data_IF_298084667562
#
_entry.id   IF_298084667562
#
_cell.length_a   1.000
_cell.length_b   1.000
_cell.length_c   1.000
_cell.angle_alpha   90.00
_cell.angle_beta   90.00
_cell.angle_gamma   90.00
#
_symmetry.space_group_name_H-M   'P 1'
#
loop_
_entity.id
_entity.type
_entity.pdbx_description
1 polymer ?
#
# COMPACT_ATOMS: atom_id res chain seq x y z
N UNK A 1 10.42 -1.60 -36.41
CA UNK A 1 9.93 -2.22 -35.44
C UNK A 1 10.78 -1.01 -34.60
N UNK A 2 10.85 -0.01 -33.90
CA UNK A 2 10.80 0.34 -32.75
C UNK A 2 9.71 0.24 -31.76
N UNK A 3 10.12 -1.08 -30.76
CA UNK A 3 9.80 -1.42 -30.18
C UNK A 3 8.92 -1.35 -29.35
N UNK A 4 7.47 -1.30 -28.75
CA UNK A 4 6.95 -1.11 -27.47
C UNK A 4 7.68 -0.82 -26.08
N UNK A 5 8.65 -1.05 -26.41
CA UNK A 5 9.32 -0.86 -24.74
C UNK A 5 10.34 0.54 -24.99
N UNK A 6 10.14 1.14 -26.16
CA UNK A 6 10.50 2.37 -26.56
C UNK A 6 9.83 3.74 -26.25
N UNK A 7 8.69 3.38 -26.32
CA UNK A 7 7.05 4.46 -26.57
C UNK A 7 6.87 4.14 -24.92
N UNK A 8 6.96 3.55 -24.56
CA UNK A 8 6.81 3.02 -22.91
C UNK A 8 7.12 3.70 -22.13
N UNK A 9 8.56 3.45 -22.06
CA UNK A 9 9.81 4.43 -21.34
C UNK A 9 9.70 5.91 -21.78
N UNK A 10 9.54 6.05 -23.06
CA UNK A 10 9.14 7.72 -23.64
C UNK A 10 8.09 7.88 -22.50
N UNK A 11 6.74 7.58 -22.60
CA UNK A 11 5.33 8.34 -22.13
C UNK A 11 5.86 8.14 -20.45
N UNK A 12 6.70 7.16 -19.61
CA UNK A 12 7.16 7.28 -18.69
C UNK A 12 8.44 8.39 -18.01
N UNK A 13 9.12 8.45 -19.26
CA UNK A 13 9.91 9.90 -18.84
C UNK A 13 8.91 11.17 -19.17
N UNK A 14 8.20 11.35 -20.13
CA UNK A 14 7.63 12.22 -20.65
C UNK A 14 6.23 12.95 -19.41
N UNK A 15 6.02 11.46 -18.41
CA UNK A 15 5.01 12.04 -17.62
C UNK A 15 5.65 12.49 -15.82
N UNK A 16 6.78 11.76 -16.23
CA UNK A 16 7.60 11.98 -15.10
C UNK A 16 8.18 13.61 -15.05
N UNK A 17 8.46 14.21 -16.33
CA UNK A 17 8.92 15.53 -16.56
C UNK A 17 7.59 16.43 -16.75
N UNK A 18 6.82 15.80 -17.24
CA UNK A 18 5.39 16.65 -16.83
C UNK A 18 4.94 16.73 -15.26
N UNK A 19 5.29 15.48 -14.85
CA UNK A 19 5.02 15.90 -13.14
C UNK A 19 5.75 17.11 -12.24
N UNK A 20 7.12 17.63 -12.95
CA UNK A 20 7.56 18.46 -12.30
C UNK A 20 7.06 19.92 -12.46
N UNK A 21 6.21 19.91 -13.88
CA UNK A 21 5.49 21.74 -13.40
C UNK A 21 3.98 21.15 -12.35
N UNK A 22 4.56 20.90 -11.55
CA UNK A 22 3.23 20.57 -10.43
C UNK A 22 3.03 21.43 -9.63
N UNK A 23 2.14 22.18 -8.58
CA UNK A 23 2.52 23.31 -8.38
C UNK A 23 2.96 23.36 -6.38
N UNK A 24 2.86 21.45 -6.19
CA UNK A 24 3.55 21.75 -5.38
C UNK A 24 4.83 20.28 -5.25
N UNK A 25 5.30 20.71 -6.71
CA UNK A 25 6.21 19.46 -6.99
C UNK A 25 7.45 19.96 -5.83
N UNK A 26 8.29 19.14 -5.00
CA UNK A 26 9.37 19.29 -4.53
C UNK A 26 10.29 18.51 -4.61
N UNK A 27 10.09 16.92 -6.02
CA UNK A 27 11.00 15.82 -6.25
C UNK A 27 11.40 15.06 -5.00
N UNK A 28 12.10 13.96 -4.94
CA UNK A 28 12.51 13.01 -4.35
C UNK A 28 13.25 13.20 -2.98
N UNK A 29 14.39 14.30 -3.68
CA UNK A 29 14.76 15.47 -2.43
C UNK A 29 14.48 15.95 -1.80
N UNK A 30 13.51 17.37 -1.87
CA UNK A 30 12.73 17.74 -1.68
C UNK A 30 12.05 17.19 -0.62
N UNK A 31 11.25 15.79 -1.20
CA UNK A 31 10.53 15.08 0.03
C UNK A 31 11.03 14.36 1.10
N UNK A 32 12.31 13.79 0.55
CA UNK A 32 13.22 13.84 1.78
C UNK A 32 13.61 14.71 2.97
N UNK A 33 13.58 16.39 2.60
CA UNK A 33 14.47 17.14 3.18
C UNK A 33 13.22 17.15 4.47
N UNK A 34 11.50 17.36 3.81
CA UNK A 34 10.78 17.16 4.22
C UNK A 34 10.43 16.44 5.47
N UNK A 35 10.71 15.19 4.89
CA UNK A 35 10.57 14.27 5.91
C UNK A 35 11.90 14.18 7.06
N UNK A 36 12.77 14.92 6.64
CA UNK A 36 13.93 14.81 8.04
C UNK A 36 13.25 16.03 9.03
N UNK A 37 12.32 17.22 8.41
CA UNK A 37 12.28 18.55 9.26
C UNK A 37 10.89 17.92 9.81
N UNK A 38 10.14 16.71 10.05
CA UNK A 38 9.35 15.92 10.97
C UNK A 38 10.44 15.07 11.84
N UNK A 39 11.25 14.17 11.26
CA UNK A 39 12.12 13.16 12.05
C UNK A 39 13.54 13.42 11.21
N UNK A 40 14.11 14.09 12.45
CA UNK A 40 15.64 14.46 11.83
C UNK A 40 16.44 13.08 11.82
N UNK A 41 16.54 12.24 12.75
CA UNK A 41 17.28 10.88 12.65
C UNK A 41 16.89 10.00 11.86
N UNK A 42 15.94 10.37 10.92
CA UNK A 42 15.27 9.37 9.74
C UNK A 42 14.20 8.04 9.93
N UNK A 43 14.12 6.99 9.71
CA UNK A 43 13.06 6.21 9.86
C UNK A 43 13.54 5.44 11.24
N UNK A 44 14.89 5.33 11.93
CA UNK A 44 14.90 4.87 12.66
C UNK A 44 15.75 5.99 13.99
N UNK A 45 15.61 7.01 13.61
CA UNK A 45 16.08 7.97 14.54
C UNK A 45 14.74 8.01 16.23
N UNK A 46 15.36 9.20 17.23
CA UNK A 46 14.72 9.36 18.45
C UNK A 46 13.46 9.85 18.24
N UNK A 47 13.05 10.71 17.59
CA UNK A 47 11.77 11.11 16.55
C UNK A 47 11.89 10.12 15.40
N UNK A 48 10.40 9.16 15.95
CA UNK A 48 10.46 8.07 14.60
C UNK A 48 9.14 7.86 14.28
N UNK A 49 8.69 7.25 13.27
CA UNK A 49 7.44 6.74 13.29
C UNK A 49 7.82 5.26 13.62
N UNK A 50 9.06 4.95 14.56
CA UNK A 50 8.92 3.32 15.31
C UNK A 50 7.45 2.65 15.89
N UNK A 51 7.03 3.37 16.67
CA UNK A 51 5.94 3.12 17.10
C UNK A 51 4.57 2.56 15.96
N UNK A 52 4.44 3.23 15.02
CA UNK A 52 3.74 2.77 14.17
C UNK A 52 3.88 1.77 13.08
N UNK A 53 5.31 2.00 12.92
CA UNK A 53 5.55 0.43 12.02
C UNK A 53 5.83 -0.59 12.46
N UNK A 54 6.43 -0.37 14.44
CA UNK A 54 6.50 -1.96 14.92
C UNK A 54 4.93 -2.49 14.81
N UNK A 55 3.92 -1.18 15.20
CA UNK A 55 2.19 -2.03 15.28
C UNK A 55 2.09 -2.63 14.04
N UNK A 56 2.66 -2.27 12.50
CA UNK A 56 2.16 -2.82 11.58
C UNK A 56 2.80 -4.09 11.02
N UNK A 57 4.19 -3.91 11.82
CA UNK A 57 4.73 -5.14 11.35
C UNK A 57 4.81 -6.32 12.52
N UNK A 58 3.93 -6.01 13.88
CA UNK A 58 3.49 -6.94 14.73
C UNK A 58 1.90 -7.56 14.08
N UNK A 59 1.65 -6.68 13.44
CA UNK A 59 0.10 -7.16 13.09
C UNK A 59 0.35 -7.92 11.57
N UNK A 60 1.80 -8.08 10.76
CA UNK A 60 2.25 -8.79 9.66
C UNK A 60 3.27 -10.05 10.02
N UNK A 61 3.43 -9.56 11.46
CA UNK A 61 3.89 -11.36 12.31
C UNK A 61 2.67 -12.22 12.88
N UNK A 62 1.71 -11.71 13.22
CA UNK A 62 0.46 -12.18 13.25
C UNK A 62 -0.44 -13.29 12.48
N UNK A 63 -0.62 -12.23 11.62
CA UNK A 63 -1.20 -12.63 10.27
C UNK A 63 -0.47 -14.50 9.70
N UNK A 64 0.90 -13.84 9.62
CA UNK A 64 2.17 -15.34 8.87
C UNK A 64 1.69 -15.88 9.88
N UNK A 65 1.89 -15.93 11.10
CA UNK A 65 1.22 -16.76 12.15
C UNK A 65 0.43 -17.60 12.17
N UNK A 66 -0.70 -17.22 12.26
CA UNK A 66 -2.08 -17.36 12.08
C UNK A 66 -2.96 -17.87 10.40
N UNK A 67 -2.10 -17.22 9.99
CA UNK A 67 -2.73 -17.48 8.44
C UNK A 67 -1.46 -17.49 7.28
N UNK A 68 -0.52 -17.95 7.75
CA UNK A 68 0.55 -18.07 6.63
C UNK A 68 -0.05 -17.76 4.92
N UNK A 69 0.76 -17.04 3.59
CA UNK A 69 0.39 -16.85 2.66
C UNK A 69 -0.38 -18.09 1.59
N UNK A 70 1.03 -19.09 1.57
CA UNK A 70 0.01 -20.42 1.38
C UNK A 70 -0.32 -21.65 1.79
N UNK A 71 -0.95 -21.08 3.34
CA UNK A 71 -2.06 -21.44 3.58
C UNK A 71 -3.35 -20.71 3.72
N UNK A 72 -3.10 -19.01 3.51
CA UNK A 72 -4.36 -18.46 2.79
C UNK A 72 -4.84 -18.54 1.33
N UNK A 73 -4.32 -19.56 0.11
CA UNK A 73 -4.19 -20.26 -0.85
C UNK A 73 -5.42 -21.24 -0.59
N UNK A 74 -5.41 -21.99 0.41
CA UNK A 74 -6.39 -23.05 0.71
C UNK A 74 -6.98 -23.27 1.67
N UNK A 75 -7.41 -21.47 2.29
CA UNK A 75 -8.10 -21.24 3.30
C UNK A 75 -9.66 -21.88 2.67
N UNK A 76 -10.34 -21.82 4.06
CA UNK A 76 -11.45 -22.56 4.18
C UNK A 76 -12.28 -21.62 5.64
N UNK A 77 -13.70 -22.01 5.84
CA UNK A 77 -14.44 -21.12 6.58
C UNK A 77 -13.54 -21.13 8.30
N UNK A 78 -12.53 -22.58 8.50
CA UNK A 78 -11.60 -22.28 9.68
C UNK A 78 -11.23 -21.51 9.56
N UNK A 79 -10.20 -21.35 8.09
CA UNK A 79 -9.05 -19.95 8.25
C UNK A 79 -9.51 -18.37 8.46
N UNK A 80 -10.95 -18.23 7.83
CA UNK A 80 -11.93 -16.95 7.72
C UNK A 80 -12.32 -16.77 9.63
N UNK A 81 -12.60 -17.86 9.91
CA UNK A 81 -12.93 -17.43 11.55
C UNK A 81 -11.96 -17.15 12.37
N UNK A 82 -10.74 -17.95 12.04
CA UNK A 82 -9.33 -17.56 12.76
C UNK A 82 -8.73 -15.88 12.21
N UNK A 83 -8.88 -15.51 10.98
CA UNK A 83 -8.69 -14.63 10.29
C UNK A 83 -9.23 -13.21 10.89
N UNK A 84 -10.68 -13.37 10.79
CA UNK A 84 -11.46 -12.01 11.37
C UNK A 84 -11.27 -11.69 12.98
N UNK A 85 -11.11 -13.33 13.99
CA UNK A 85 -10.39 -12.83 15.39
C UNK A 85 -8.96 -12.72 15.41
N UNK A 86 -8.51 -12.03 14.55
CA UNK A 86 -6.71 -11.97 14.52
C UNK A 86 -6.76 -10.71 15.39
N UNK A 87 -5.73 -10.70 15.74
CA UNK A 87 -4.90 -8.48 15.96
C UNK A 87 -4.51 -8.11 14.90
N UNK A 88 -5.01 -8.64 13.48
CA UNK A 88 -4.51 -8.06 12.46
C UNK A 88 -5.28 -6.66 11.71
N UNK A 89 -6.10 -5.97 12.26
CA UNK A 89 -7.40 -5.17 11.94
C UNK A 89 -6.32 -4.00 12.77
N UNK A 90 -5.53 -3.50 11.37
CA UNK A 90 -5.46 -2.33 11.38
C UNK A 90 -6.22 -0.84 11.20
N UNK A 91 -5.71 0.56 12.41
CA UNK A 91 -6.75 1.80 11.86
C UNK A 91 -5.98 2.47 10.88
N UNK A 92 -5.27 2.34 9.87
CA UNK A 92 -4.84 2.09 8.48
C UNK A 92 -6.03 1.98 7.64
N UNK A 93 -6.77 0.88 8.01
CA UNK A 93 -8.26 0.91 7.67
C UNK A 93 -9.36 2.14 8.05
N UNK A 94 -10.26 2.08 7.28
CA UNK A 94 -11.65 2.80 7.93
C UNK A 94 -12.39 1.65 8.64
N UNK A 95 -13.09 2.28 9.96
CA UNK A 95 -13.86 1.13 10.48
C UNK A 95 -14.93 0.57 9.82
N UNK A 96 -14.90 1.28 8.72
CA UNK A 96 -16.57 0.89 7.53
C UNK A 96 -15.53 -0.19 6.60
N UNK A 97 -14.21 -0.07 6.16
CA UNK A 97 -13.45 -0.93 5.67
C UNK A 97 -13.04 -2.24 6.03
N UNK A 98 -12.86 -2.22 7.29
CA UNK A 98 -12.84 -3.82 8.38
C UNK A 98 -13.88 -3.82 8.53
N UNK A 99 -14.87 -3.56 8.96
CA UNK A 99 -16.05 -4.18 8.87
C UNK A 99 -16.60 -4.74 7.61
N UNK A 100 -17.22 -4.50 6.60
CA UNK A 100 -16.64 -4.55 5.53
C UNK A 100 -16.48 -6.11 4.80
N UNK A 101 -14.74 -5.72 5.04
CA UNK A 101 -13.95 -7.46 5.28
C UNK A 101 -14.27 -8.16 6.58
N UNK A 102 -14.14 -7.80 7.62
CA UNK A 102 -15.21 -8.88 8.50
C UNK A 102 -16.30 -9.32 8.41
N UNK A 103 -17.33 -9.37 8.06
CA UNK A 103 -18.73 -9.25 7.26
C UNK A 103 -18.28 -10.51 6.63
N UNK A 104 -17.90 -10.03 5.39
CA UNK A 104 -16.85 -10.93 4.45
C UNK A 104 -16.71 -12.82 4.85
N UNK A 105 -15.65 -12.11 5.63
CA UNK A 105 -14.72 -13.25 6.71
C UNK A 105 -15.83 -14.42 7.67
N UNK A 106 -16.92 -13.81 7.95
CA UNK A 106 -18.14 -14.43 8.85
C UNK A 106 -18.84 -15.16 8.15
N UNK A 107 -18.98 -14.94 6.93
CA UNK A 107 -19.94 -15.86 5.72
C UNK A 107 -19.33 -16.23 4.86
N UNK A 108 -20.39 -17.30 4.39
CA UNK A 108 -19.51 -17.93 3.13
C UNK A 108 -18.97 -17.83 1.89
N UNK A 109 -18.75 -16.74 1.95
CA UNK A 109 -17.79 -16.01 1.15
C UNK A 109 -16.72 -15.53 1.53
N UNK A 110 -16.25 -15.47 2.94
CA UNK A 110 -15.04 -15.34 3.83
C UNK A 110 -14.07 -15.92 3.01
N UNK A 111 -14.08 -17.73 2.93
CA UNK A 111 -12.64 -18.42 1.89
C UNK A 111 -12.67 -18.31 0.93
N UNK A 112 -13.44 -17.50 0.31
CA UNK A 112 -12.96 -17.11 -1.25
C UNK A 112 -12.44 -15.58 -1.50
N UNK A 113 -12.59 -14.63 -0.13
CA UNK A 113 -12.35 -13.41 0.02
C UNK A 113 -10.83 -13.90 0.10
N UNK A 114 -10.50 -14.61 1.19
CA UNK A 114 -9.00 -14.82 1.30
C UNK A 114 -8.23 -15.71 0.55
N UNK A 115 -8.43 -16.18 -0.49
CA UNK A 115 -8.19 -17.25 -1.52
C UNK A 115 -7.55 -16.30 -2.12
N UNK A 116 -8.41 -15.19 -2.65
CA UNK A 116 -8.68 -14.11 -3.80
C UNK A 116 -7.53 -13.02 -3.42
N UNK A 117 -7.33 -12.43 -1.97
CA UNK A 117 -6.55 -11.73 -1.42
C UNK A 117 -5.27 -12.30 -1.67
N UNK A 118 -4.95 -13.99 -1.18
CA UNK A 118 -3.42 -14.26 -0.82
C UNK A 118 -3.36 -14.54 -2.88
N UNK A 119 -4.07 -14.78 -3.63
CA UNK A 119 -3.63 -14.73 -5.11
C UNK A 119 -2.83 -13.55 -5.65
N UNK A 120 -3.77 -12.63 -5.09
CA UNK A 120 -3.31 -10.94 -5.23
C UNK A 120 -1.93 -10.56 -4.90
N UNK A 121 -1.78 -11.08 -3.30
CA UNK A 121 -0.35 -11.28 -2.56
C UNK A 121 0.69 -11.75 -3.59
N UNK A 122 0.44 -13.03 -4.02
CA UNK A 122 1.29 -13.72 -5.05
C UNK A 122 1.94 -13.53 -6.40
N UNK A 123 0.87 -12.40 -6.64
CA UNK A 123 1.73 -11.63 -8.27
C UNK A 123 -0.11 -11.54 -9.05
N UNK A 124 -0.94 -12.26 -8.78
CA UNK A 124 -2.20 -12.89 -9.81
C UNK A 124 -3.26 -11.70 -9.63
N UNK A 125 -2.87 -10.63 -9.66
CA UNK A 125 -3.61 -9.27 -9.24
C UNK A 125 -4.63 -9.02 -9.64
N UNK A 126 -4.83 -9.11 -11.58
CA UNK A 126 -6.11 -9.11 -11.83
C UNK A 126 -6.75 -10.44 -11.18
N UNK A 127 -6.28 -11.43 -11.42
CA UNK A 127 -7.48 -12.63 -10.38
C UNK A 127 -7.93 -12.15 -9.07
N UNK A 128 -6.81 -12.11 -8.40
CA UNK A 128 -7.32 -11.39 -7.21
C UNK A 128 -8.29 -10.36 -6.77
N UNK A 129 -8.02 -9.49 -8.01
CA UNK A 129 -8.67 -8.31 -7.65
C UNK A 129 -10.17 -8.66 -7.95
N UNK A 130 -10.40 -9.81 -8.93
CA UNK A 130 -11.74 -9.67 -9.42
C UNK A 130 -12.20 -11.04 -8.41
N UNK A 131 -11.75 -11.76 -7.81
CA UNK A 131 -12.07 -12.69 -6.50
C UNK A 131 -12.53 -11.80 -5.45
N UNK A 132 -11.74 -10.73 -5.05
CA UNK A 132 -12.25 -10.04 -3.70
C UNK A 132 -13.40 -9.21 -3.78
N UNK A 133 -13.64 -8.55 -5.26
CA UNK A 133 -14.98 -8.15 -5.45
C UNK A 133 -15.86 -8.70 -6.08
N UNK A 134 -16.00 -10.04 -6.25
CA UNK A 134 -17.04 -11.20 -6.21
C UNK A 134 -17.52 -11.55 -5.04
N UNK A 135 -16.48 -11.45 -4.18
CA UNK A 135 -16.97 -12.04 -2.38
C UNK A 135 -17.60 -10.59 -1.19
N UNK A 136 -16.54 -9.56 -1.65
CA UNK A 136 -17.39 -8.12 -0.77
C UNK A 136 -18.99 -7.77 -1.76
N UNK A 137 -18.98 -7.97 -2.79
CA UNK A 137 -20.25 -7.25 -3.31
C UNK A 137 -21.53 -7.14 -2.50
N UNK A 138 -21.76 -7.96 -1.95
CA UNK A 138 -22.87 -8.21 -1.18
C UNK A 138 -22.82 -7.23 0.24
N UNK A 139 -21.54 -6.72 0.83
CA UNK A 139 -21.24 -6.61 2.03
C UNK A 139 -20.39 -4.69 1.96
N UNK A 140 -20.28 -4.64 0.57
CA UNK A 140 -19.67 -3.45 0.14
C UNK A 140 -19.31 -3.54 -0.96
N UNK A 141 -18.76 -2.10 -1.47
CA UNK A 141 -17.77 -2.04 -2.32
C UNK A 141 -16.38 -2.24 -2.05
N UNK A 142 -15.43 -2.68 -3.28
CA UNK A 142 -14.59 -2.51 -2.92
C UNK A 142 -13.60 -1.23 -2.79
N UNK A 143 -12.41 -0.88 -2.22
CA UNK A 143 -11.48 0.38 -2.52
C UNK A 143 -9.77 -0.42 -2.71
N UNK A 144 -9.14 0.54 -2.60
CA UNK A 144 -7.79 0.28 -2.67
C UNK A 144 -7.31 0.26 -1.27
N UNK A 145 -7.68 0.78 -0.13
CA UNK A 145 -7.04 -0.25 1.05
C UNK A 145 -7.67 -1.36 1.47
N UNK A 146 -8.96 -2.04 1.01
CA UNK A 146 -9.04 -3.21 0.93
C UNK A 146 -8.43 -4.05 0.32
N UNK A 147 -8.50 -3.77 -0.88
CA UNK A 147 -7.74 -4.83 -2.09
C UNK A 147 -6.37 -5.10 -1.63
N UNK A 148 -5.17 -4.12 -1.36
CA UNK A 148 -3.42 -4.03 -1.01
C UNK A 148 -3.73 -4.58 0.22
N UNK A 149 -4.89 -4.69 1.29
CA UNK A 149 -4.65 -4.93 2.74
C UNK A 149 -3.56 -6.09 3.26
N UNK A 150 -4.05 -7.30 3.05
CA UNK A 150 -3.80 -8.87 3.67
C UNK A 150 -2.41 -8.74 2.46
N UNK A 151 -2.06 -8.54 1.04
CA UNK A 151 -1.21 -8.28 0.61
C UNK A 151 0.23 -7.63 1.74
N UNK A 152 -0.20 -6.28 1.83
CA UNK A 152 0.76 -5.54 2.01
C UNK A 152 1.22 -6.75 3.96
N UNK A 153 0.41 -6.92 4.29
CA UNK A 153 0.63 -7.36 5.77
C UNK A 153 1.49 -9.17 5.34
N UNK A 154 0.85 -9.78 4.98
CA UNK A 154 1.45 -10.91 4.10
C UNK A 154 3.19 -10.63 3.85
N UNK A 155 3.52 -9.95 2.72
CA UNK A 155 4.61 -9.70 1.98
C UNK A 155 5.05 -8.18 1.87
N UNK A 156 5.52 -7.56 2.96
CA UNK A 156 5.52 -5.95 3.26
C UNK A 156 7.05 -5.27 2.43
N UNK A 157 7.80 -6.22 1.60
CA UNK A 157 8.73 -6.10 0.96
C UNK A 157 7.89 -6.37 -1.26
N UNK A 158 6.89 -7.08 -1.14
CA UNK A 158 6.36 -7.35 -2.77
C UNK A 158 5.33 -6.30 -2.93
N UNK A 159 4.32 -6.49 -1.82
CA UNK A 159 2.63 -5.68 -1.80
C UNK A 159 2.97 -4.45 -1.11
N UNK A 160 2.59 -3.29 -1.69
CA UNK A 160 2.33 -2.02 -1.34
C UNK A 160 1.01 -1.88 -0.78
N UNK A 161 1.09 -1.25 0.51
CA UNK A 161 -0.53 -0.66 0.83
C UNK A 161 -1.21 0.69 0.37
N UNK A 162 -2.45 1.01 -0.86
CA UNK A 162 -2.95 2.05 -1.31
C UNK A 162 -3.57 3.09 -0.10
N UNK A 163 -3.11 4.10 -0.11
CA UNK A 163 -4.28 4.95 0.57
C UNK A 163 -4.41 6.69 -0.11
N UNK A 164 -5.49 6.24 -1.14
CA UNK A 164 -5.42 7.09 -2.28
C UNK A 164 -4.95 8.63 -2.03
N UNK A 165 -5.56 8.91 -1.18
CA UNK A 165 -5.52 10.73 -1.24
C UNK A 165 -3.66 11.13 -1.20
N UNK A 166 -3.40 10.34 -0.07
CA UNK A 166 -1.85 10.87 0.67
C UNK A 166 -1.37 9.97 -0.84
N UNK A 167 -1.23 8.75 -1.34
CA UNK A 167 -0.21 8.54 -1.87
C UNK A 167 -0.28 9.03 -3.39
N UNK A 168 -1.51 9.63 -4.31
CA UNK A 168 -1.83 10.49 -5.03
C UNK A 168 -0.70 11.85 -4.82
N UNK A 169 -1.38 12.52 -3.83
CA UNK A 169 -0.65 13.47 -3.22
C UNK A 169 0.88 13.36 -2.84
N UNK A 170 1.59 12.58 -2.58
CA UNK A 170 3.04 12.06 -2.80
C UNK A 170 3.12 12.07 -3.94
N UNK A 171 2.99 11.46 -4.84
CA UNK A 171 3.22 10.50 -6.01
C UNK A 171 3.23 12.72 -7.26
N UNK A 172 2.27 13.27 -7.18
CA UNK A 172 2.35 14.68 -7.60
C UNK A 172 3.28 15.28 -7.42
N UNK A 173 4.26 15.57 -5.65
CA UNK A 173 5.03 15.95 -4.84
C UNK A 173 6.33 15.73 -5.46
N UNK A 174 6.71 14.51 -6.00
CA UNK A 174 7.47 13.82 -6.40
C UNK A 174 7.86 14.03 -7.83
N UNK A 175 6.27 13.94 -8.72
CA UNK A 175 6.68 13.68 -10.37
C UNK A 175 6.32 12.11 -10.94
N UNK A 176 5.76 11.59 -10.16
CA UNK A 176 5.57 10.43 -10.12
C UNK A 176 4.43 10.37 -11.12
N UNK A 177 4.51 9.15 -12.36
CA UNK A 177 3.70 8.76 -13.16
C UNK A 177 2.10 8.39 -12.67
N UNK A 178 2.04 7.76 -11.65
CA UNK A 178 0.90 7.26 -10.41
C UNK A 178 -0.03 8.08 -10.51
N UNK A 179 0.45 9.61 -10.15
CA UNK A 179 -0.58 10.96 -10.41
C UNK A 179 -1.95 10.65 -11.17
N UNK A 180 -1.10 9.99 -12.79
CA UNK A 180 -1.94 9.92 -13.43
C UNK A 180 -2.36 8.66 -13.80
N UNK A 181 -2.14 7.56 -13.47
CA UNK A 181 -2.58 6.00 -14.27
C UNK A 181 -3.73 6.18 -12.45
N UNK A 182 -3.90 7.02 -11.77
CA UNK A 182 -4.80 6.58 -10.60
C UNK A 182 -5.95 6.62 -10.91
N UNK A 183 -6.87 5.45 -10.60
CA UNK A 183 -8.52 5.19 -11.04
C UNK A 183 -9.16 4.85 -9.98
N UNK A 184 -10.33 5.17 -9.11
CA UNK A 184 -10.69 4.43 -8.10
C UNK A 184 -11.25 2.89 -8.62
N UNK A 185 -11.10 2.49 -9.53
CA UNK A 185 -11.45 1.40 -9.69
C UNK A 185 -10.35 0.46 -9.68
N UNK A 186 -10.23 -0.40 -9.00
CA UNK A 186 -9.17 -1.40 -8.69
C UNK A 186 -8.54 -2.04 -10.34
N UNK A 187 -7.94 -2.41 -10.46
CA UNK A 187 -7.26 -2.56 -11.18
C UNK A 187 -5.78 -2.86 -11.39
N UNK A 188 -5.07 -3.66 -12.07
CA UNK A 188 -3.92 -4.30 -12.44
C UNK A 188 -2.82 -3.23 -12.52
N UNK A 189 -2.99 -2.59 -14.15
CA UNK A 189 -2.51 -1.55 -14.22
C UNK A 189 -2.18 -0.11 -13.30
N UNK A 190 -2.92 0.14 -12.31
CA UNK A 190 -2.72 0.76 -11.30
C UNK A 190 -1.97 0.18 -9.97
N UNK A 191 -2.24 -0.51 -9.96
CA UNK A 191 -1.26 -1.29 -8.77
C UNK A 191 -0.10 -1.45 -9.47
N UNK A 192 0.18 -1.72 -10.31
CA UNK A 192 1.58 -1.79 -10.94
C UNK A 192 2.24 -0.56 -10.75
N UNK A 193 1.31 0.74 -11.18
CA UNK A 193 2.44 1.87 -11.51
C UNK A 193 2.53 2.39 -9.65
N UNK A 194 1.35 1.71 -8.29
CA UNK A 194 1.63 1.92 -7.32
C UNK A 194 3.00 1.50 -7.10
N UNK A 195 3.23 0.37 -7.00
CA UNK A 195 4.58 -0.87 -6.84
C UNK A 195 5.91 0.01 -7.51
N UNK A 196 5.75 0.34 -8.89
CA UNK A 196 6.73 1.07 -8.93
C UNK A 196 7.30 2.28 -8.18
N UNK A 197 5.65 2.84 -7.95
CA UNK A 197 6.26 4.15 -6.64
C UNK A 197 7.10 4.15 -5.70
N UNK A 198 6.52 2.73 -4.86
CA UNK A 198 7.23 1.83 -3.92
C UNK A 198 8.37 1.44 -3.81
N UNK A 199 9.01 0.88 -4.95
CA UNK A 199 10.07 0.68 -5.44
C UNK A 199 11.16 1.81 -5.42
N UNK A 200 10.78 2.52 -6.07
CA UNK A 200 11.42 4.16 -6.51
C UNK A 200 11.27 4.74 -5.32
N UNK A 201 10.37 5.00 -4.30
CA UNK A 201 10.90 5.55 -3.10
C UNK A 201 11.79 4.72 -2.17
N UNK A 202 11.35 3.49 -1.96
CA UNK A 202 12.28 2.50 -0.64
C UNK A 202 13.57 3.09 -1.25
N UNK A 203 13.75 2.42 -2.71
CA UNK A 203 15.48 2.81 -3.18
C UNK A 203 15.97 4.15 -2.75
N UNK A 204 15.49 5.15 -2.71
CA UNK A 204 15.47 6.68 -2.49
C UNK A 204 15.79 6.75 -1.09
N UNK A 205 14.90 6.02 -0.25
CA UNK A 205 15.10 6.15 1.15
C UNK A 205 15.75 5.34 1.98
N UNK A 206 16.57 4.34 1.29
CA UNK A 206 18.04 3.24 1.91
C UNK A 206 18.32 4.13 2.58
N UNK A 207 18.93 5.23 2.51
CA UNK A 207 20.22 5.47 3.84
C UNK A 207 19.44 6.55 4.98
N UNK A 208 17.83 6.55 4.57
CA UNK A 208 17.06 6.80 6.02
C UNK A 208 16.85 5.50 6.85
N UNK A 209 17.20 4.41 6.47
CA UNK A 209 17.02 3.12 7.19
C UNK A 209 15.38 2.53 6.81
N UNK A 210 15.52 2.45 5.45
CA UNK A 210 13.88 2.12 5.06
C UNK A 210 14.56 0.52 4.91
N UNK A 211 13.52 -0.37 5.11
CA UNK A 211 13.65 -1.78 4.73
C UNK A 211 12.56 -2.50 3.89
N UNK A 212 11.39 -2.40 3.90
CA UNK A 212 10.43 -2.80 3.21
C UNK A 212 9.42 -1.56 3.13
N UNK A 213 8.32 -1.82 2.74
CA UNK A 213 6.92 -1.18 2.21
C UNK A 213 6.13 -0.80 3.14
N UNK A 214 6.59 -1.57 4.71
CA UNK A 214 5.95 -0.43 5.94
C UNK A 214 6.87 1.18 6.27
N UNK A 215 7.84 0.49 5.73
CA UNK A 215 8.91 2.12 5.96
C UNK A 215 8.16 3.27 4.73
N UNK A 216 8.01 2.82 3.43
CA UNK A 216 7.86 3.68 2.35
C UNK A 216 6.66 4.26 2.82
N UNK A 217 4.97 3.27 3.35
CA UNK A 217 3.86 4.00 3.31
C UNK A 217 3.84 4.72 5.06
N UNK A 218 4.80 4.98 5.95
CA UNK A 218 5.45 5.84 6.63
C UNK A 218 5.75 7.11 6.19
N UNK A 219 6.97 6.64 5.26
CA UNK A 219 7.55 8.26 4.70
C UNK A 219 6.57 8.82 3.74
N UNK A 220 5.31 8.56 3.14
CA UNK A 220 4.54 8.83 2.02
C UNK A 220 3.40 9.50 2.77
N UNK A 221 3.30 8.84 4.43
CA UNK A 221 2.37 9.74 5.15
C UNK A 221 2.72 10.97 5.75
N UNK A 222 4.05 10.81 6.07
CA UNK A 222 4.93 11.90 6.98
C UNK A 222 4.46 13.19 5.32
N UNK A 223 5.31 12.84 4.06
CA UNK A 223 5.47 13.95 3.55
C UNK A 223 3.95 14.23 3.04
N UNK A 224 2.98 13.57 2.56
CA UNK A 224 1.40 13.88 1.87
C UNK A 224 0.53 14.37 3.30
N UNK A 225 0.68 13.78 4.26
CA UNK A 225 -0.19 14.02 5.33
C UNK A 225 0.08 15.09 6.88
N UNK A 226 1.60 15.27 6.81
CA UNK A 226 1.32 16.04 7.88
C UNK A 226 2.07 17.33 7.48
N UNK A 227 1.24 18.63 8.43
CA UNK A 227 1.07 19.75 7.82
C UNK A 227 2.39 20.63 9.25
N UNK A 228 1.65 22.08 9.19
CA UNK A 228 2.77 23.09 9.69
C UNK A 228 2.67 22.32 11.47
N UNK A 229 1.93 21.76 11.78
CA UNK A 229 1.07 22.10 13.64
C UNK A 229 1.60 20.21 13.64
N UNK A 230 2.39 19.88 12.97
CA UNK A 230 2.90 18.62 13.20
C UNK A 230 4.93 18.95 13.54
N UNK A 231 5.00 19.68 13.34
CA UNK A 231 6.48 20.35 13.48
C UNK A 231 6.93 19.40 15.04
N UNK A 232 7.98 19.59 14.64
CA UNK A 232 8.95 19.49 16.28
C UNK A 232 8.93 20.90 16.69
N UNK A 233 8.57 20.64 18.05
CA UNK A 233 8.69 22.38 18.77
C UNK A 233 10.57 22.62 19.06
#
# INVERSE_FOLDING_TARGET
>A
MLTDESEDRLLIRLRNEAGKLEPNYVGMDGAIARFLEFMPGGLRGERSVSEEQEYKRTASAELNSVLPLEAALQATEREAETLRKARVWLNILSPFESMHMKQVLENSEGPAFIRAAAKFAAGAYASGIQGMENSLKKYGRQSWPKATYFGYLWRPMENMFCKPNVTQDFAQRIGHEFQYVYEPAISERVYLSLLDLANHTLTAIRSLGAEDYIDVQSFIYVVGGYTEQDRPA
#
